data_IF_594288720441
#
_entry.id   IF_594288720441
#
_cell.length_a   1.000
_cell.length_b   1.000
_cell.length_c   1.000
_cell.angle_alpha   90.00
_cell.angle_beta   90.00
_cell.angle_gamma   90.00
#
_symmetry.space_group_name_H-M   'P 1'
#
loop_
_entity.id
_entity.type
_entity.pdbx_description
1 polymer ?
#
# COMPACT_ATOMS: atom_id res chain seq x y z
N UNK A 1 14.47 -29.06 28.56
CA UNK A 1 13.72 -27.81 27.18
C UNK A 1 12.64 -27.24 27.73
N UNK A 2 13.01 -26.06 27.34
CA UNK A 2 11.93 -25.28 27.93
C UNK A 2 11.49 -24.40 26.51
N UNK A 3 10.37 -25.04 26.51
CA UNK A 3 9.73 -25.06 24.98
C UNK A 3 7.92 -23.86 26.08
N UNK A 4 8.88 -22.69 26.58
CA UNK A 4 7.57 -21.69 26.78
C UNK A 4 8.49 -20.27 26.51
N UNK A 5 7.90 -20.09 25.29
CA UNK A 5 8.18 -17.86 24.97
C UNK A 5 8.01 -17.75 23.16
N UNK A 6 7.28 -19.00 22.78
CA UNK A 6 6.57 -18.76 21.23
C UNK A 6 5.46 -18.66 21.15
N UNK A 7 4.08 -19.47 21.87
CA UNK A 7 3.26 -19.32 21.54
C UNK A 7 2.30 -17.93 22.24
N UNK A 8 3.04 -17.48 22.83
CA UNK A 8 2.62 -15.72 23.78
C UNK A 8 3.03 -14.92 22.60
N UNK A 9 4.10 -14.76 21.46
CA UNK A 9 4.39 -13.67 20.53
C UNK A 9 3.47 -14.28 19.30
N UNK A 10 3.06 -15.56 18.86
CA UNK A 10 1.93 -15.64 17.60
C UNK A 10 0.81 -14.97 18.01
N UNK A 11 0.44 -14.71 19.37
CA UNK A 11 -1.43 -14.60 19.57
C UNK A 11 -1.06 -12.99 19.20
N UNK A 12 0.31 -12.19 19.82
CA UNK A 12 0.24 -10.98 20.01
C UNK A 12 0.61 -10.33 18.32
N UNK A 13 1.10 -10.85 18.05
CA UNK A 13 1.63 -10.75 16.26
C UNK A 13 -0.23 -10.61 15.48
N UNK A 14 -0.82 -12.09 15.72
CA UNK A 14 -2.16 -12.17 14.77
C UNK A 14 -2.99 -10.96 15.59
N UNK A 15 -3.13 -10.59 16.74
CA UNK A 15 -3.91 -9.56 17.44
C UNK A 15 -3.39 -7.83 16.95
N UNK A 16 -2.12 -7.72 16.27
CA UNK A 16 -1.37 -6.32 15.90
C UNK A 16 -2.12 -6.23 14.72
N UNK A 17 -1.93 -8.00 14.14
CA UNK A 17 -2.51 -7.89 12.34
C UNK A 17 -3.82 -7.22 11.83
N UNK A 18 -4.57 -7.78 12.83
CA UNK A 18 -5.93 -8.26 12.69
C UNK A 18 -6.47 -6.73 12.90
N UNK A 19 -6.40 -6.15 13.89
CA UNK A 19 -6.52 -4.40 14.09
C UNK A 19 -6.02 -3.67 13.52
N UNK A 20 -5.39 -4.15 12.71
CA UNK A 20 -4.82 -3.17 11.42
C UNK A 20 -3.95 -2.03 11.96
N UNK A 21 -3.55 -2.20 13.08
CA UNK A 21 -2.20 -1.31 14.00
C UNK A 21 -1.32 -0.59 13.20
N UNK A 22 -1.33 0.51 12.64
CA UNK A 22 -0.03 1.18 11.82
C UNK A 22 1.07 0.91 12.48
N UNK A 23 1.58 -0.29 12.59
CA UNK A 23 3.33 -0.20 13.14
C UNK A 23 4.54 0.61 12.68
N UNK A 24 4.40 1.76 11.65
CA UNK A 24 4.67 2.54 10.78
C UNK A 24 4.35 3.96 11.47
N UNK A 25 5.45 4.77 12.26
CA UNK A 25 5.11 5.72 12.48
C UNK A 25 5.04 6.97 11.11
N UNK A 26 6.34 6.36 10.24
CA UNK A 26 6.59 6.99 8.96
C UNK A 26 5.77 6.62 7.76
N UNK A 27 5.10 7.12 6.61
CA UNK A 27 4.43 6.32 5.22
C UNK A 27 5.46 6.00 4.72
N UNK A 28 5.87 4.85 4.27
CA UNK A 28 7.02 4.81 2.91
C UNK A 28 6.74 5.13 1.84
N UNK A 29 7.39 6.69 1.86
CA UNK A 29 7.16 7.18 0.54
C UNK A 29 8.67 6.78 -0.23
N UNK A 30 8.59 7.28 -1.70
CA UNK A 30 9.91 6.96 -2.92
C UNK A 30 10.67 8.34 -2.14
N UNK A 31 12.06 7.94 -2.43
CA UNK A 31 12.85 9.13 -1.96
C UNK A 31 12.90 10.25 -3.43
N UNK A 32 11.85 10.02 -3.88
CA UNK A 32 11.72 11.27 -5.55
C UNK A 32 10.27 11.54 -5.35
N UNK A 33 9.21 11.08 -4.00
CA UNK A 33 8.18 11.28 -4.57
C UNK A 33 7.06 12.64 -4.64
N UNK A 34 8.37 13.45 -4.53
CA UNK A 34 7.94 15.03 -4.26
C UNK A 34 8.77 16.03 -5.95
N UNK A 35 9.81 14.60 -6.67
CA UNK A 35 10.42 15.66 -7.68
C UNK A 35 9.66 15.87 -8.87
N UNK A 36 8.42 15.64 -9.25
CA UNK A 36 7.04 15.96 -10.20
C UNK A 36 5.99 16.62 -9.72
N UNK A 37 5.76 18.13 -10.58
CA UNK A 37 4.69 18.35 -10.15
C UNK A 37 3.05 17.81 -10.07
N UNK A 38 2.40 18.69 -9.15
CA UNK A 38 1.77 17.72 -9.27
C UNK A 38 0.29 17.49 -10.35
N UNK A 39 0.60 18.20 -11.37
CA UNK A 39 -0.20 18.24 -13.07
C UNK A 39 0.36 17.15 -13.33
N UNK A 40 2.02 17.01 -13.56
CA UNK A 40 2.32 15.79 -14.22
C UNK A 40 2.02 14.45 -13.40
N UNK A 41 2.05 14.76 -11.88
CA UNK A 41 1.40 13.43 -11.05
C UNK A 41 0.06 12.85 -12.44
N UNK A 42 -0.94 13.86 -11.90
CA UNK A 42 -2.56 13.81 -12.48
C UNK A 42 -2.56 13.17 -13.67
N UNK A 43 -1.62 13.85 -14.93
CA UNK A 43 -1.03 13.53 -16.46
C UNK A 43 -1.27 11.92 -16.22
N UNK A 44 -0.64 11.23 -15.22
CA UNK A 44 0.44 10.80 -16.24
C UNK A 44 -0.49 9.14 -15.27
N UNK A 45 -1.35 9.74 -14.48
CA UNK A 45 -2.07 8.82 -13.58
C UNK A 45 -3.52 8.46 -14.36
N UNK A 46 -3.79 9.82 -14.65
CA UNK A 46 -4.96 10.20 -15.87
C UNK A 46 -4.78 8.66 -16.74
N UNK A 47 -3.62 8.90 -17.84
CA UNK A 47 -3.27 7.78 -18.73
C UNK A 47 -2.76 6.59 -18.60
N UNK A 48 -2.69 6.26 -17.21
CA UNK A 48 -2.65 4.74 -17.08
C UNK A 48 -4.01 4.55 -16.48
N UNK A 49 -4.99 5.34 -15.88
CA UNK A 49 -6.03 4.96 -15.64
C UNK A 49 -7.15 4.67 -17.10
N UNK A 50 -6.56 5.59 -18.19
CA UNK A 50 -7.51 4.70 -19.14
C UNK A 50 -7.07 3.85 -19.84
N UNK A 51 -5.75 3.52 -19.84
CA UNK A 51 -5.59 2.13 -20.18
C UNK A 51 -5.73 1.12 -19.50
N UNK A 52 -6.13 1.21 -18.09
CA UNK A 52 -6.79 -0.26 -17.18
C UNK A 52 -8.25 0.10 -18.11
N UNK A 53 -8.83 0.94 -17.95
CA UNK A 53 -10.01 1.02 -18.25
C UNK A 53 -10.69 0.43 -19.53
N UNK A 54 -9.56 0.74 -20.74
CA UNK A 54 -9.58 0.06 -21.80
C UNK A 54 -9.31 -1.59 -21.89
N UNK A 55 -8.41 -1.64 -21.08
CA UNK A 55 -7.91 -3.51 -20.79
C UNK A 55 -9.56 -3.79 -20.18
N UNK A 56 -10.02 -3.55 -19.13
CA UNK A 56 -11.36 -3.81 -18.60
C UNK A 56 -12.87 -3.78 -19.63
N UNK A 57 -12.43 -3.26 -20.93
CA UNK A 57 -13.19 -3.23 -22.23
C UNK A 57 -13.89 -1.91 -21.70
N UNK A 58 -13.90 -1.07 -21.11
CA UNK A 58 -15.19 0.17 -20.99
C UNK A 58 -14.92 0.79 -22.40
N UNK A 59 -16.07 1.93 -22.40
CA UNK A 59 -16.05 2.41 -23.42
C UNK A 59 -15.70 3.86 -22.95
N UNK A 60 -15.01 4.13 -23.61
CA UNK A 60 -15.00 5.75 -22.93
C UNK A 60 -14.80 6.70 -24.05
N UNK A 61 -15.72 6.78 -25.19
CA UNK A 61 -16.37 7.88 -25.88
C UNK A 61 -17.76 8.64 -25.55
#
# INVERSE_FOLDING_TARGET
>A
MFEFNNKMNEEKIDEIGENHVGTSAETPLRSDAFDISDKEKINRIQESVKDILLTLGMDLT
#
